data_IF_833860183883
#
_entry.id   IF_833860183883
#
_cell.length_a   1.000
_cell.length_b   1.000
_cell.length_c   1.000
_cell.angle_alpha   90.00
_cell.angle_beta   90.00
_cell.angle_gamma   90.00
#
_symmetry.space_group_name_H-M   'P 1'
#
loop_
_entity.id
_entity.type
_entity.pdbx_description
1 polymer ?
#
# COMPACT_ATOMS: atom_id res chain seq x y z
N UNK A 1 -24.82 -53.99 14.18
CA UNK A 1 -24.39 -52.67 14.39
C UNK A 1 -24.61 -51.84 14.06
N UNK A 2 -25.92 -51.66 13.80
CA UNK A 2 -26.71 -50.44 13.02
C UNK A 2 -27.60 -49.64 13.67
N UNK A 3 -27.01 -47.95 13.49
CA UNK A 3 -27.80 -46.84 14.36
C UNK A 3 -28.18 -46.70 16.01
N UNK A 4 -26.40 -46.22 16.07
CA UNK A 4 -26.46 -45.56 17.59
C UNK A 4 -25.78 -44.04 17.08
N UNK A 5 -27.23 -43.22 17.17
CA UNK A 5 -27.35 -41.64 16.23
C UNK A 5 -26.23 -41.00 17.20
N UNK A 6 -26.16 -41.21 18.37
CA UNK A 6 -24.81 -40.03 19.46
C UNK A 6 -23.42 -40.66 18.90
N UNK A 7 -22.85 -41.55 18.50
CA UNK A 7 -21.91 -41.96 18.09
C UNK A 7 -21.73 -41.27 16.57
N UNK A 8 -22.68 -41.32 15.42
CA UNK A 8 -22.39 -40.83 14.07
C UNK A 8 -22.39 -39.00 14.32
N UNK A 9 -22.99 -38.27 15.08
CA UNK A 9 -22.88 -37.10 15.80
C UNK A 9 -21.58 -36.89 16.18
N UNK A 10 -20.87 -37.17 17.13
CA UNK A 10 -19.54 -37.76 17.59
C UNK A 10 -18.53 -37.20 16.39
N UNK A 11 -18.71 -37.96 15.76
CA UNK A 11 -17.49 -38.36 14.21
C UNK A 11 -17.89 -37.80 13.58
N UNK A 12 -18.76 -37.01 12.79
CA UNK A 12 -18.90 -35.70 12.18
C UNK A 12 -18.38 -34.67 12.68
N UNK A 13 -18.76 -34.09 14.11
CA UNK A 13 -18.43 -33.07 15.03
C UNK A 13 -16.63 -33.07 15.06
N UNK A 14 -15.89 -34.12 15.44
CA UNK A 14 -14.87 -34.05 15.47
C UNK A 14 -14.05 -34.16 13.93
N UNK A 15 -14.43 -35.01 13.38
CA UNK A 15 -14.17 -34.61 11.40
C UNK A 15 -14.41 -33.25 10.77
N UNK A 16 -15.52 -31.83 11.53
CA UNK A 16 -15.41 -31.00 10.92
C UNK A 16 -14.37 -30.25 11.65
N UNK A 17 -14.49 -30.43 12.80
CA UNK A 17 -13.45 -29.84 13.98
C UNK A 17 -12.33 -29.68 13.51
N UNK A 18 -11.54 -31.04 12.84
CA UNK A 18 -10.50 -31.61 12.13
C UNK A 18 -10.16 -30.80 10.73
N UNK A 19 -11.06 -30.67 10.10
CA UNK A 19 -11.03 -30.71 8.62
C UNK A 19 -10.80 -28.44 9.02
N UNK A 20 -11.80 -28.13 9.67
CA UNK A 20 -12.01 -26.26 9.88
C UNK A 20 -11.00 -25.91 10.47
N UNK A 21 -10.19 -26.84 11.11
CA UNK A 21 -9.13 -26.07 11.76
C UNK A 21 -7.89 -26.24 10.84
N UNK A 22 -7.40 -27.11 10.55
CA UNK A 22 -6.22 -27.33 9.38
C UNK A 22 -6.82 -26.08 8.09
N UNK A 23 -7.76 -26.17 7.73
CA UNK A 23 -8.17 -24.87 6.68
C UNK A 23 -7.86 -23.84 7.10
N UNK A 24 -8.82 -23.73 8.49
CA UNK A 24 -8.34 -21.98 9.11
C UNK A 24 -6.86 -21.26 9.24
N UNK A 25 -5.99 -22.43 9.46
CA UNK A 25 -3.99 -22.37 9.64
C UNK A 25 -4.13 -21.95 8.38
N UNK A 26 -4.30 -22.80 7.29
CA UNK A 26 -4.06 -22.72 6.17
C UNK A 26 -4.32 -21.67 5.40
N UNK A 27 -5.65 -20.99 5.86
CA UNK A 27 -6.26 -19.64 5.05
C UNK A 27 -5.48 -18.22 6.03
N UNK A 28 -5.28 -18.28 7.26
CA UNK A 28 -4.27 -17.45 7.90
C UNK A 28 -3.03 -17.07 6.83
N UNK A 29 -2.44 -18.54 7.03
CA UNK A 29 -0.96 -18.83 6.18
C UNK A 29 -0.88 -18.17 4.60
N UNK A 30 -2.31 -18.89 4.13
CA UNK A 30 -2.37 -18.10 3.04
C UNK A 30 -2.72 -16.59 2.59
N UNK A 31 -3.37 -15.79 3.92
CA UNK A 31 -3.48 -15.08 3.23
C UNK A 31 -2.55 -13.74 4.22
N UNK A 32 -1.70 -14.37 4.83
CA UNK A 32 -0.05 -13.28 5.34
C UNK A 32 0.67 -13.89 4.82
N UNK A 33 0.96 -14.98 4.64
CA UNK A 33 2.28 -15.85 3.73
C UNK A 33 2.45 -15.66 1.83
N UNK A 34 1.43 -16.06 1.51
CA UNK A 34 1.11 -16.10 0.07
C UNK A 34 0.25 -15.51 -0.81
N UNK A 35 -0.39 -14.37 0.04
CA UNK A 35 -1.38 -13.60 -1.21
C UNK A 35 -0.39 -12.63 -1.61
N UNK A 36 -0.59 -13.04 -2.79
CA UNK A 36 1.17 -12.03 -3.76
C UNK A 36 1.37 -10.95 -3.95
N UNK A 37 2.24 -10.01 -3.23
CA UNK A 37 2.00 -8.97 -3.71
C UNK A 37 1.56 -8.46 -4.88
N UNK A 38 0.35 -7.55 -4.82
CA UNK A 38 0.39 -6.26 -6.40
C UNK A 38 0.99 -6.13 -6.86
N UNK A 39 1.88 -6.51 -7.55
CA UNK A 39 3.54 -6.15 -7.90
C UNK A 39 3.69 -7.13 -9.06
N UNK A 40 4.72 -6.45 -10.49
CA UNK A 40 4.18 -7.19 -11.97
C UNK A 40 5.25 -8.43 -11.74
N UNK A 41 6.20 -7.72 -11.27
CA UNK A 41 7.22 -9.27 -11.21
C UNK A 41 7.57 -9.38 -9.44
N UNK A 42 6.80 -10.30 -8.60
CA UNK A 42 7.41 -11.11 -7.27
C UNK A 42 8.51 -11.62 -7.01
N UNK A 43 8.73 -12.38 -8.03
CA UNK A 43 10.36 -13.33 -8.23
C UNK A 43 11.38 -12.34 -8.48
N UNK A 44 11.60 -11.18 -8.36
CA UNK A 44 12.81 -10.18 -8.74
C UNK A 44 13.00 -9.19 -7.40
N UNK A 45 11.64 -9.50 -6.49
CA UNK A 45 11.89 -8.75 -5.38
C UNK A 45 12.66 -9.63 -4.06
N UNK A 46 13.72 -8.83 -3.96
CA UNK A 46 14.56 -9.21 -2.69
C UNK A 46 14.58 -8.53 -1.95
N UNK A 47 14.22 -9.04 -0.43
CA UNK A 47 14.20 -8.63 0.79
C UNK A 47 15.61 -8.28 1.50
N UNK A 48 16.41 -7.36 1.18
CA UNK A 48 17.99 -7.30 2.13
C UNK A 48 17.21 -6.88 3.69
N UNK A 49 17.95 -7.91 4.80
CA UNK A 49 18.02 -8.00 6.16
C UNK A 49 19.40 -7.47 6.48
N UNK A 50 19.78 -6.24 7.26
CA UNK A 50 20.71 -6.60 7.79
C UNK A 50 20.50 -6.14 9.16
N UNK A 51 21.45 -7.01 10.10
CA UNK A 51 21.12 -7.49 11.85
C UNK A 51 20.21 -8.03 11.50
N UNK A 52 20.00 -8.30 13.21
CA UNK A 52 18.86 -9.22 13.92
C UNK A 52 17.04 -8.97 13.85
N UNK A 53 17.31 -7.47 13.16
CA UNK A 53 16.20 -7.37 12.91
C UNK A 53 15.49 -6.61 11.78
N UNK A 54 16.38 -6.65 10.55
CA UNK A 54 15.96 -6.02 9.48
C UNK A 54 16.02 -4.47 8.88
N UNK A 55 16.55 -3.58 10.47
CA UNK A 55 16.19 -2.57 10.27
C UNK A 55 17.83 -1.79 9.77
N UNK A 56 17.73 -1.31 8.47
CA UNK A 56 18.61 -0.51 7.94
C UNK A 56 18.68 0.47 8.24
N UNK A 57 19.59 2.05 8.41
CA UNK A 57 19.41 3.19 8.07
C UNK A 57 19.20 3.50 6.96
N UNK A 58 18.55 4.59 6.71
CA UNK A 58 18.46 5.07 5.11
C UNK A 58 19.98 5.66 4.65
N UNK A 59 20.83 6.02 5.30
CA UNK A 59 22.01 6.28 4.46
C UNK A 59 22.79 5.10 4.01
N UNK A 60 22.49 3.58 4.96
CA UNK A 60 23.05 2.70 4.53
C UNK A 60 22.53 2.20 3.47
N UNK A 61 21.18 2.36 3.25
CA UNK A 61 20.47 2.06 1.78
C UNK A 61 20.71 2.98 0.65
N UNK A 62 21.47 4.14 1.14
CA UNK A 62 21.68 4.72 -0.31
C UNK A 62 23.10 4.21 -0.74
N UNK A 63 23.76 4.21 0.69
CA UNK A 63 25.42 3.99 0.55
C UNK A 63 25.38 1.65 -0.91
N UNK A 64 24.09 1.20 0.47
CA UNK A 64 24.17 -0.14 -0.48
C UNK A 64 23.86 0.16 -2.09
N UNK A 65 22.92 1.46 -2.86
CA UNK A 65 22.35 1.59 -4.19
C UNK A 65 23.16 2.13 -4.31
N UNK A 66 24.66 2.93 -4.38
CA UNK A 66 25.97 3.29 -5.36
C UNK A 66 26.59 1.97 -4.79
N UNK A 67 26.65 1.08 -4.15
CA UNK A 67 27.86 -0.09 -4.27
C UNK A 67 27.44 -0.94 -4.98
N UNK A 68 25.92 -1.48 -5.42
CA UNK A 68 25.65 -2.64 -5.53
C UNK A 68 25.12 -2.52 -7.26
N UNK A 69 25.82 -3.41 -7.81
CA UNK A 69 26.22 -3.48 -9.47
C UNK A 69 25.23 -4.42 -9.91
N UNK A 70 24.91 -5.40 -8.85
CA UNK A 70 23.93 -6.59 -8.98
C UNK A 70 22.95 -6.47 -9.01
N UNK A 71 21.96 -5.36 -7.81
CA UNK A 71 20.86 -5.26 -8.17
C UNK A 71 20.30 -4.24 -8.96
N UNK A 72 19.21 -4.17 -9.47
CA UNK A 72 18.52 -3.00 -10.83
C UNK A 72 18.05 -2.18 -10.10
N UNK A 73 17.35 -2.16 -8.98
CA UNK A 73 17.13 -1.15 -8.05
C UNK A 73 16.76 -1.46 -6.71
N UNK A 74 16.66 -0.55 -5.80
CA UNK A 74 16.96 -0.81 -4.09
C UNK A 74 15.61 -0.12 -3.72
N UNK A 75 14.80 -0.40 -2.50
CA UNK A 75 14.19 0.85 -2.03
C UNK A 75 14.04 0.31 -0.61
N UNK A 76 13.83 1.11 0.39
CA UNK A 76 13.32 0.89 1.90
C UNK A 76 12.27 1.60 1.87
N UNK A 77 11.18 0.58 2.75
CA UNK A 77 10.29 1.02 3.41
C UNK A 77 10.06 0.48 4.97
N UNK A 78 9.55 1.35 5.74
CA UNK A 78 9.26 1.09 7.00
C UNK A 78 8.18 0.07 7.10
N UNK A 79 8.20 -0.27 8.12
CA UNK A 79 6.34 -1.29 8.40
C UNK A 79 5.33 0.03 8.49
N UNK A 80 4.35 -0.09 8.39
CA UNK A 80 3.21 0.35 9.03
C UNK A 80 3.16 0.93 10.65
N UNK A 81 3.53 2.08 10.94
CA UNK A 81 3.45 2.88 11.68
C UNK A 81 2.12 4.04 11.76
N UNK A 82 1.81 3.48 13.07
CA UNK A 82 0.17 5.08 13.00
C UNK A 82 1.13 6.26 13.62
N UNK A 83 0.68 7.34 12.42
CA UNK A 83 1.14 8.60 13.11
C UNK A 83 0.00 9.67 13.09
N UNK A 84 0.13 10.57 14.23
CA UNK A 84 -1.00 11.80 14.29
C UNK A 84 -0.69 12.46 13.39
N UNK A 85 -1.74 12.70 12.33
CA UNK A 85 -1.93 13.91 11.28
C UNK A 85 -2.86 14.60 11.85
N UNK A 86 -2.34 15.81 11.67
CA UNK A 86 -3.63 17.03 12.33
C UNK A 86 -4.29 17.18 11.11
N UNK A 87 -5.31 17.13 10.50
CA UNK A 87 -6.32 17.03 9.71
C UNK A 87 -7.51 17.80 9.76
N UNK A 88 -7.42 19.02 8.88
CA UNK A 88 -8.76 20.64 9.41
C UNK A 88 -9.69 20.15 9.89
N UNK A 89 -10.56 20.43 10.78
CA UNK A 89 -11.75 19.83 10.49
C UNK A 89 -12.50 21.13 10.54
N UNK A 90 -14.06 21.22 10.05
CA UNK A 90 -14.58 22.20 10.30
C UNK A 90 -14.47 23.50 11.27
N UNK A 91 -14.48 24.55 10.71
CA UNK A 91 -14.19 25.24 12.06
C UNK A 91 -12.89 25.45 12.39
N UNK A 92 -11.61 25.46 11.73
CA UNK A 92 -10.53 26.10 12.11
C UNK A 92 -9.53 24.90 13.13
N UNK A 93 -10.33 24.05 13.69
CA UNK A 93 -9.75 23.50 14.79
C UNK A 93 -9.13 22.23 13.96
N UNK A 94 -7.64 22.01 14.58
CA UNK A 94 -6.82 20.48 14.07
C UNK A 94 -7.65 19.57 14.71
N UNK A 95 -8.04 18.40 13.74
CA UNK A 95 -8.27 17.12 14.40
C UNK A 95 -7.32 16.25 13.96
N UNK A 96 -6.39 15.78 15.13
CA UNK A 96 -5.70 14.59 15.63
C UNK A 96 -6.10 13.10 15.03
N UNK A 97 -5.92 12.90 13.70
CA UNK A 97 -6.63 11.14 13.79
C UNK A 97 -5.11 10.96 13.42
N UNK A 98 -5.21 9.14 13.91
CA UNK A 98 -4.31 8.17 13.74
C UNK A 98 -4.60 7.43 12.53
N UNK A 99 -3.35 7.98 11.71
CA UNK A 99 -3.20 7.62 10.07
C UNK A 99 -2.12 6.31 10.12
N UNK A 100 -2.68 5.22 9.59
CA UNK A 100 -1.41 4.33 9.30
C UNK A 100 -0.92 4.45 7.93
N UNK A 101 0.37 4.88 8.36
CA UNK A 101 1.78 5.77 7.47
C UNK A 101 2.67 4.85 7.09
N UNK A 102 2.98 4.47 6.23
CA UNK A 102 4.50 3.87 5.62
C UNK A 102 5.52 4.71 5.29
N UNK A 103 6.85 4.77 5.81
CA UNK A 103 7.86 5.63 4.89
C UNK A 103 8.75 4.89 4.26
N UNK A 104 8.57 5.45 2.85
CA UNK A 104 8.95 4.60 1.71
C UNK A 104 10.09 5.32 0.64
N UNK A 105 11.67 5.27 0.87
CA UNK A 105 12.02 5.97 -0.09
C UNK A 105 11.41 6.34 -1.62
N UNK A 106 12.32 6.96 -2.18
CA UNK A 106 11.52 7.61 -3.71
C UNK A 106 11.62 6.86 -4.80
N UNK A 107 12.82 5.42 -4.20
CA UNK A 107 13.31 4.86 -5.72
C UNK A 107 11.65 3.45 -5.26
N UNK A 108 10.46 3.75 -3.99
CA UNK A 108 10.01 2.08 -3.50
C UNK A 108 9.22 2.34 -4.67
N UNK A 109 8.58 3.49 -5.53
CA UNK A 109 7.35 3.28 -6.71
C UNK A 109 7.74 2.74 -7.90
N UNK A 110 9.61 2.52 -7.72
CA UNK A 110 10.24 2.62 -9.26
C UNK A 110 10.59 1.21 -9.29
N UNK A 111 10.76 0.61 -8.19
CA UNK A 111 10.95 -1.02 -7.86
C UNK A 111 9.67 -1.70 -7.66
N UNK A 112 8.76 -1.61 -7.18
CA UNK A 112 7.77 -1.80 -7.38
C UNK A 112 6.46 -1.91 -8.56
N UNK A 113 7.37 -1.18 -9.45
CA UNK A 113 6.80 -0.60 -10.84
C UNK A 113 5.38 -0.18 -11.03
N UNK A 114 5.00 0.51 -9.51
CA UNK A 114 3.54 0.78 -9.46
C UNK A 114 3.90 2.81 -9.73
N UNK A 115 3.98 3.05 -10.40
CA UNK A 115 4.09 4.76 -10.96
C UNK A 115 3.11 5.19 -10.47
N UNK A 116 2.97 6.03 -9.44
CA UNK A 116 1.68 6.53 -8.42
C UNK A 116 0.29 6.28 -8.92
N UNK A 117 -0.27 5.76 -8.85
CA UNK A 117 -2.25 6.45 -9.38
C UNK A 117 -2.35 7.44 -8.92
N UNK A 118 -1.77 8.25 -8.57
CA UNK A 118 -2.26 9.34 -7.75
C UNK A 118 -2.67 10.08 -9.27
N UNK A 119 -3.44 10.53 -10.00
CA UNK A 119 -3.75 11.46 -10.98
C UNK A 119 -3.11 12.91 -10.82
N UNK A 120 -2.10 13.51 -10.04
CA UNK A 120 -1.33 14.55 -9.35
C UNK A 120 -0.71 14.70 -10.51
N UNK A 121 0.11 14.08 -11.30
CA UNK A 121 1.35 14.64 -12.02
C UNK A 121 0.95 15.41 -13.33
N UNK A 122 -0.92 14.92 -13.77
CA UNK A 122 -1.36 15.53 -14.84
C UNK A 122 -1.93 16.82 -14.33
N UNK A 123 -2.65 17.07 -12.48
CA UNK A 123 -2.40 18.12 -12.08
C UNK A 123 -1.77 19.46 -12.41
N UNK A 124 -0.34 18.66 -11.75
CA UNK A 124 0.86 19.42 -11.69
C UNK A 124 1.12 19.84 -13.30
N UNK A 125 1.48 19.67 -14.17
CA UNK A 125 1.15 19.76 -15.02
C UNK A 125 0.72 21.32 -15.21
N UNK A 126 -0.79 21.09 -15.61
CA UNK A 126 -2.14 22.02 -15.86
C UNK A 126 -1.64 22.95 -15.34
N UNK A 127 -1.51 23.00 -13.87
CA UNK A 127 -1.22 24.16 -12.78
C UNK A 127 0.07 24.89 -13.21
N UNK A 128 1.16 24.48 -13.89
CA UNK A 128 2.62 25.00 -14.03
C UNK A 128 2.19 25.40 -15.97
N UNK A 129 2.02 25.13 -16.16
CA UNK A 129 1.17 25.55 -17.88
C UNK A 129 0.66 27.21 -17.59
N UNK A 130 -0.04 27.33 -16.47
CA UNK A 130 -0.30 28.73 -16.62
C UNK A 130 0.22 29.68 -16.48
N UNK A 131 0.17 30.51 -17.57
CA UNK A 131 0.91 31.50 -18.08
C UNK A 131 0.93 33.03 -16.77
N UNK A 132 -0.15 32.88 -16.31
CA UNK A 132 -0.83 34.35 -15.24
C UNK A 132 -1.38 33.76 -14.12
N UNK A 133 -0.54 34.28 -12.80
CA UNK A 133 -1.11 34.15 -11.62
C UNK A 133 -2.52 33.22 -11.25
N UNK A 134 -3.57 34.81 -11.66
CA UNK A 134 -5.03 34.15 -11.28
C UNK A 134 -5.31 33.12 -11.97
N UNK A 135 -4.81 32.64 -13.27
CA UNK A 135 -5.17 31.39 -13.69
C UNK A 135 -4.40 29.76 -12.55
N UNK A 136 -3.34 29.92 -12.52
CA UNK A 136 -3.13 29.24 -11.59
C UNK A 136 -3.38 28.92 -10.39
N UNK A 137 -4.25 29.80 -9.58
CA UNK A 137 -5.18 30.00 -8.35
C UNK A 137 -6.40 29.24 -8.97
N UNK A 138 -7.15 29.96 -9.81
CA UNK A 138 -8.56 29.13 -10.36
C UNK A 138 -7.97 27.44 -10.38
N UNK A 139 -6.82 27.01 -11.06
CA UNK A 139 -6.86 25.62 -11.66
C UNK A 139 -6.26 25.03 -10.20
N UNK A 140 -5.43 25.54 -9.22
CA UNK A 140 -5.41 24.69 -8.21
C UNK A 140 -6.59 24.72 -7.07
N UNK A 141 -7.26 25.77 -6.90
CA UNK A 141 -8.98 25.09 -6.52
C UNK A 141 -9.74 24.15 -7.33
N UNK A 142 -9.57 24.25 -8.38
CA UNK A 142 -10.27 22.96 -8.92
C UNK A 142 -9.71 21.38 -8.98
N UNK A 143 -8.64 21.33 -8.65
CA UNK A 143 -7.12 20.44 -8.50
C UNK A 143 -7.82 19.86 -7.09
N UNK A 144 -7.98 20.98 -6.06
CA UNK A 144 -8.12 20.24 -4.61
C UNK A 144 -9.47 19.13 -4.76
N UNK A 145 -10.24 20.40 -5.66
CA UNK A 145 -12.28 19.75 -5.87
C UNK A 145 -11.92 18.56 -6.05
N UNK A 146 -11.09 18.00 -7.33
CA UNK A 146 -11.64 17.08 -8.21
C UNK A 146 -10.41 15.83 -7.28
N UNK A 147 -9.24 15.90 -7.02
CA UNK A 147 -8.33 14.98 -6.29
C UNK A 147 -9.42 14.48 -4.75
N UNK A 148 -9.82 15.75 -4.31
CA UNK A 148 -11.02 15.42 -3.08
C UNK A 148 -11.91 13.88 -3.43
N UNK A 149 -12.44 14.53 -5.13
CA UNK A 149 -13.47 13.55 -5.60
C UNK A 149 -12.80 12.02 -5.96
N UNK A 150 -11.96 11.96 -6.11
CA UNK A 150 -10.69 11.30 -6.51
C UNK A 150 -10.37 10.86 -8.42
N UNK A 151 -10.62 11.94 -8.45
CA UNK A 151 -11.11 12.11 -10.39
C UNK A 151 -9.79 12.47 -11.33
N UNK A 152 -9.63 11.67 -12.25
CA UNK A 152 -8.97 12.42 -13.06
C UNK A 152 -8.86 13.60 -13.26
N UNK A 153 -7.42 14.04 -14.87
CA UNK A 153 -7.95 15.65 -15.02
C UNK A 153 -8.63 15.20 -15.91
N UNK A 154 -8.54 14.23 -16.60
CA UNK A 154 -9.29 13.96 -18.18
C UNK A 154 -10.41 13.02 -17.96
N UNK A 155 -10.95 13.33 -16.92
CA UNK A 155 -12.53 12.16 -15.84
C UNK A 155 -13.40 12.17 -17.57
N UNK A 156 -13.89 13.40 -17.53
CA UNK A 156 -14.83 13.52 -18.71
C UNK A 156 -14.43 12.70 -20.06
N UNK A 157 -13.70 12.67 -20.41
CA UNK A 157 -13.04 12.01 -21.55
C UNK A 157 -12.94 10.58 -22.00
N UNK A 158 -12.68 9.64 -20.34
CA UNK A 158 -12.54 8.54 -20.58
C UNK A 158 -13.27 7.48 -20.69
N UNK A 159 -14.86 8.45 -21.18
CA UNK A 159 -15.84 7.72 -21.30
C UNK A 159 -16.45 7.85 -22.72
N UNK A 160 -15.29 7.29 -23.51
CA UNK A 160 -15.89 7.29 -25.10
C UNK A 160 -15.69 5.88 -25.22
#
# INVERSE_FOLDING_TARGET
>A
MRNMPGFRAVVVISLALGIGLTSSVFSVLNALLLRPLPVPEPGRLVRIFQGRYGNTSYRNCRDLQARTATLASLAAFSWPNPVALGVPADGGAVRTEQVWSAAVSASYFDVLGVRGHSKKKEYVEWITEAKTDATRDKRLGTTIEWLAEGKARNWKYEKC
#
